data_IF_216953756184
#
_entry.id   IF_216953756184
#
_cell.length_a   1.000
_cell.length_b   1.000
_cell.length_c   1.000
_cell.angle_alpha   90.00
_cell.angle_beta   90.00
_cell.angle_gamma   90.00
#
_symmetry.space_group_name_H-M   'P 1'
#
loop_
_entity.id
_entity.type
_entity.pdbx_description
1 polymer ?
#
# COMPACT_ATOMS: atom_id res chain seq x y z
N UNK A 1 9.87 33.95 5.87
CA UNK A 1 9.27 32.91 6.45
C UNK A 1 9.86 31.91 4.98
N UNK A 2 10.56 30.89 5.26
CA UNK A 2 10.82 30.05 3.95
C UNK A 2 10.43 28.55 4.32
N UNK A 3 9.70 27.98 3.50
CA UNK A 3 9.14 26.82 2.93
C UNK A 3 10.60 25.68 2.93
N UNK A 4 10.41 24.94 3.62
CA UNK A 4 11.48 23.83 3.96
C UNK A 4 11.28 22.64 3.62
N UNK A 5 10.89 22.22 1.99
CA UNK A 5 10.31 21.23 1.54
C UNK A 5 11.88 20.18 1.40
N UNK A 6 11.91 19.27 2.53
CA UNK A 6 12.58 18.09 2.99
C UNK A 6 11.89 17.30 1.79
N UNK A 7 11.88 16.83 0.35
CA UNK A 7 12.41 15.58 -0.27
C UNK A 7 13.86 15.36 0.36
N UNK A 8 13.63 14.12 1.17
CA UNK A 8 15.11 13.51 1.39
C UNK A 8 14.69 11.97 1.45
N UNK A 9 15.72 10.90 0.96
CA UNK A 9 15.54 9.74 0.81
C UNK A 9 15.87 9.01 2.11
N UNK A 10 14.96 8.01 3.13
CA UNK A 10 14.57 7.74 3.98
C UNK A 10 15.43 6.87 4.71
N UNK A 11 16.33 7.52 5.49
CA UNK A 11 17.53 7.27 6.85
C UNK A 11 16.78 8.08 7.73
N UNK A 12 16.37 7.67 8.75
CA UNK A 12 15.85 8.18 10.01
C UNK A 12 16.68 7.89 11.05
N UNK A 13 17.63 8.49 11.56
CA UNK A 13 18.13 8.93 13.07
C UNK A 13 16.78 9.06 13.97
N UNK A 14 16.11 8.01 14.68
CA UNK A 14 15.06 8.28 15.37
C UNK A 14 15.87 8.84 16.82
N UNK A 15 15.11 10.12 16.81
CA UNK A 15 15.86 10.68 17.58
C UNK A 15 14.37 11.40 19.25
N UNK A 16 14.36 10.21 20.52
CA UNK A 16 13.10 10.33 21.12
C UNK A 16 13.50 11.55 21.83
N UNK A 17 12.52 12.68 21.79
CA UNK A 17 12.48 13.88 22.95
C UNK A 17 11.38 13.24 24.09
N UNK A 18 11.19 12.85 25.06
CA UNK A 18 10.41 12.78 25.91
C UNK A 18 10.54 14.73 26.41
N UNK A 19 8.73 14.67 26.66
CA UNK A 19 8.73 15.42 27.83
C UNK A 19 6.91 15.45 28.32
N UNK A 20 6.76 15.06 29.77
CA UNK A 20 5.53 15.08 30.29
C UNK A 20 4.87 16.23 30.43
N UNK A 21 3.61 16.56 30.26
CA UNK A 21 2.51 17.46 30.81
C UNK A 21 1.36 17.61 30.42
N UNK A 22 0.39 17.52 31.49
CA UNK A 22 -0.65 17.75 30.99
C UNK A 22 -1.44 18.01 32.87
N UNK A 23 -2.10 19.06 32.94
CA UNK A 23 -3.57 19.02 33.26
C UNK A 23 -4.62 20.35 32.73
N UNK A 24 -5.88 19.39 32.63
CA UNK A 24 -7.23 20.01 32.55
C UNK A 24 -7.94 21.67 32.94
N UNK A 25 -8.67 22.00 32.00
CA UNK A 25 -10.34 22.63 32.74
C UNK A 25 -11.26 23.06 31.61
N UNK A 26 -12.10 22.92 31.51
CA UNK A 26 -13.67 23.55 31.98
C UNK A 26 -14.29 24.77 31.41
N UNK A 27 -15.36 25.68 31.48
CA UNK A 27 -16.03 25.00 31.06
C UNK A 27 -17.37 26.15 30.19
N UNK A 28 -18.72 25.59 29.95
CA UNK A 28 -19.70 26.18 29.32
C UNK A 28 -20.23 27.70 28.59
N UNK A 29 -21.34 27.48 27.93
CA UNK A 29 -22.43 28.51 28.30
C UNK A 29 -22.23 29.42 26.76
N UNK A 30 -22.97 30.03 26.27
CA UNK A 30 -24.78 30.26 26.25
C UNK A 30 -24.67 30.79 24.09
N UNK A 31 -26.45 30.35 24.23
CA UNK A 31 -27.30 30.69 22.85
C UNK A 31 -27.75 32.25 23.17
N UNK A 32 -28.41 32.91 22.45
CA UNK A 32 -29.41 32.14 21.20
C UNK A 32 -29.29 33.44 19.69
N UNK A 33 -30.49 33.38 18.75
CA UNK A 33 -29.91 34.05 17.66
C UNK A 33 -31.21 35.33 17.19
N UNK A 34 -31.66 35.66 16.68
CA UNK A 34 -32.09 34.70 15.06
C UNK A 34 -32.19 35.68 13.83
N UNK A 35 -32.73 35.00 12.96
CA UNK A 35 -33.11 35.86 11.30
C UNK A 35 -32.19 35.92 10.25
N UNK A 36 -32.74 35.57 9.02
CA UNK A 36 -33.72 35.00 8.09
C UNK A 36 -33.77 34.89 6.80
N UNK A 37 -34.29 34.02 6.49
CA UNK A 37 -34.87 33.87 4.78
C UNK A 37 -33.98 33.60 3.64
N UNK A 38 -33.94 32.42 3.10
CA UNK A 38 -34.87 32.55 1.53
C UNK A 38 -34.25 31.40 0.93
N UNK A 39 -35.64 30.85 0.51
CA UNK A 39 -36.04 29.46 -0.57
C UNK A 39 -34.55 29.35 -1.79
N UNK A 40 -34.49 28.35 -2.43
CA UNK A 40 -34.97 27.44 -3.02
C UNK A 40 -35.45 25.67 -3.24
N UNK A 41 -36.28 25.17 -3.45
CA UNK A 41 -37.26 24.40 -3.71
C UNK A 41 -36.34 23.39 -4.28
N UNK A 42 -36.26 21.95 -4.36
CA UNK A 42 -36.89 20.86 -4.88
C UNK A 42 -36.73 20.47 -6.40
N UNK A 43 -37.04 18.97 -6.42
CA UNK A 43 -37.37 17.40 -6.06
C UNK A 43 -35.96 16.48 -6.68
N UNK A 44 -35.77 15.34 -5.96
CA UNK A 44 -36.10 13.84 -6.04
C UNK A 44 -36.38 13.24 -7.24
N UNK A 45 -35.82 12.18 -7.03
CA UNK A 45 -36.22 10.13 -7.52
C UNK A 45 -37.28 10.37 -9.17
N UNK A 46 -36.81 9.30 -9.41
CA UNK A 46 -37.18 8.33 -10.43
C UNK A 46 -36.61 7.38 -10.88
N UNK A 47 -36.11 6.07 -10.37
CA UNK A 47 -36.32 4.76 -10.91
C UNK A 47 -37.30 4.38 -12.32
N UNK A 48 -37.10 3.83 -12.83
CA UNK A 48 -36.35 3.18 -13.74
C UNK A 48 -36.81 2.36 -15.30
N UNK A 49 -35.99 1.77 -16.21
CA UNK A 49 -36.83 1.18 -17.26
C UNK A 49 -35.34 -0.02 -17.84
N UNK A 50 -35.81 -0.52 -18.71
CA UNK A 50 -35.62 -1.42 -19.52
C UNK A 50 -35.14 -1.42 -20.70
N UNK A 51 -34.08 -2.44 -21.15
CA UNK A 51 -33.87 -2.69 -23.13
C UNK A 51 -34.45 -1.97 -24.30
N UNK A 52 -33.48 -1.85 -25.20
CA UNK A 52 -33.74 -1.55 -26.77
C UNK A 52 -32.78 -2.08 -27.70
N UNK A 53 -32.99 -3.26 -28.08
CA UNK A 53 -32.29 -3.80 -29.38
C UNK A 53 -32.67 -2.81 -30.39
N UNK A 54 -31.76 -2.07 -30.85
CA UNK A 54 -31.76 -2.29 -32.26
C UNK A 54 -30.26 -2.21 -33.35
N UNK A 55 -30.43 -2.87 -33.86
CA UNK A 55 -29.69 -2.69 -35.43
C UNK A 55 -28.07 -2.08 -35.55
N UNK A 56 -27.32 -3.09 -35.33
CA UNK A 56 -26.08 -3.37 -36.02
C UNK A 56 -26.04 -2.99 -37.66
N UNK A 57 -26.00 -2.26 -38.37
CA UNK A 57 -25.62 -2.83 -39.86
C UNK A 57 -24.74 -3.15 -39.91
N UNK A 58 -24.36 -3.95 -40.96
CA UNK A 58 -23.24 -5.00 -41.10
C UNK A 58 -22.21 -4.33 -42.11
N UNK A 59 -21.15 -3.83 -41.34
CA UNK A 59 -20.46 -3.75 -42.00
C UNK A 59 -19.32 -5.02 -41.87
N UNK A 60 -19.01 -5.97 -43.57
CA UNK A 60 -18.26 -6.83 -43.27
C UNK A 60 -17.02 -6.53 -43.41
N UNK A 61 -16.31 -6.60 -42.37
CA UNK A 61 -14.83 -6.35 -42.48
C UNK A 61 -14.17 -7.33 -43.08
N UNK A 62 -13.62 -6.46 -44.08
CA UNK A 62 -12.40 -7.07 -44.99
C UNK A 62 -11.94 -8.43 -44.06
N UNK A 63 -11.60 -9.43 -44.47
CA UNK A 63 -10.50 -10.99 -44.11
C UNK A 63 -9.33 -10.45 -43.51
N UNK A 64 -8.82 -10.67 -42.04
CA UNK A 64 -7.62 -10.46 -42.31
C UNK A 64 -6.47 -10.86 -42.85
N UNK A 65 -5.83 -10.11 -43.81
CA UNK A 65 -4.34 -10.69 -44.65
C UNK A 65 -3.50 -10.82 -43.09
N UNK A 66 -3.32 -12.33 -42.98
CA UNK A 66 -2.01 -12.45 -42.00
C UNK A 66 -0.98 -11.64 -42.79
N UNK A 67 -0.29 -10.65 -42.43
CA UNK A 67 0.71 -9.86 -42.80
C UNK A 67 1.91 -11.28 -43.05
N UNK A 68 2.65 -11.48 -44.13
CA UNK A 68 3.63 -12.16 -44.31
C UNK A 68 4.88 -11.57 -44.03
N UNK A 69 5.37 -12.03 -43.40
CA UNK A 69 6.58 -11.63 -42.69
C UNK A 69 6.79 -10.38 -41.83
N UNK A 70 7.38 -10.73 -40.29
CA UNK A 70 7.79 -10.03 -39.77
C UNK A 70 9.00 -11.04 -39.42
N UNK A 71 10.24 -10.27 -40.13
CA UNK A 71 12.01 -11.12 -39.97
C UNK A 71 11.95 -11.54 -38.90
N UNK A 72 12.76 -12.44 -38.44
CA UNK A 72 13.18 -13.24 -37.61
C UNK A 72 14.33 -12.34 -36.83
N UNK A 73 13.78 -11.77 -36.10
CA UNK A 73 14.82 -10.79 -35.09
C UNK A 73 13.98 -9.21 -34.76
N UNK A 74 12.83 -9.29 -34.99
CA UNK A 74 12.33 -7.63 -34.50
C UNK A 74 12.55 -7.20 -33.15
N UNK A 75 13.07 -8.77 -32.00
CA UNK A 75 13.34 -8.57 -30.47
C UNK A 75 14.98 -8.75 -30.32
N UNK A 76 15.44 -8.92 -31.45
CA UNK A 76 16.96 -9.64 -31.04
C UNK A 76 17.45 -8.62 -32.08
N UNK A 77 19.14 -8.65 -31.64
CA UNK A 77 20.45 -7.59 -32.22
C UNK A 77 20.66 -8.86 -33.26
N UNK A 78 20.77 -7.79 -34.32
CA UNK A 78 21.62 -8.90 -35.76
C UNK A 78 22.77 -10.13 -35.19
N UNK A 79 23.08 -10.43 -33.84
CA UNK A 79 24.02 -11.60 -33.47
C UNK A 79 22.94 -12.59 -32.74
N UNK A 80 21.54 -12.23 -32.70
CA UNK A 80 20.64 -12.76 -32.22
C UNK A 80 20.60 -12.83 -30.48
N UNK A 81 21.03 -11.83 -30.25
CA UNK A 81 20.88 -11.34 -28.37
C UNK A 81 19.35 -10.50 -28.16
N UNK A 82 19.01 -10.60 -27.30
CA UNK A 82 17.44 -9.87 -27.05
C UNK A 82 17.56 -8.25 -27.12
N UNK A 83 17.03 -7.55 -27.79
CA UNK A 83 17.36 -6.35 -28.23
C UNK A 83 17.16 -5.33 -26.84
N UNK A 84 17.98 -4.19 -26.36
CA UNK A 84 17.72 -3.44 -25.34
C UNK A 84 16.51 -3.33 -24.71
N UNK A 85 15.68 -3.08 -25.56
CA UNK A 85 13.92 -2.69 -25.14
C UNK A 85 13.55 -3.97 -24.65
N UNK A 86 13.76 -5.73 -25.01
CA UNK A 86 13.34 -6.57 -24.71
C UNK A 86 14.23 -7.32 -23.57
N UNK A 87 15.32 -6.56 -23.73
CA UNK A 87 16.49 -6.71 -22.16
C UNK A 87 15.86 -6.03 -21.38
N UNK A 88 15.58 -5.16 -21.53
CA UNK A 88 15.22 -3.96 -20.53
C UNK A 88 13.52 -4.92 -19.41
N UNK A 89 12.66 -4.82 -20.67
CA UNK A 89 11.33 -5.48 -20.13
C UNK A 89 11.72 -6.92 -19.72
N UNK A 90 12.60 -7.91 -20.22
CA UNK A 90 13.04 -9.18 -18.85
C UNK A 90 13.42 -8.91 -18.02
N UNK A 91 14.52 -7.66 -17.72
CA UNK A 91 14.80 -7.50 -16.62
C UNK A 91 13.96 -7.00 -15.33
N UNK A 92 13.13 -5.79 -16.16
CA UNK A 92 11.78 -5.41 -15.42
C UNK A 92 11.02 -6.31 -14.47
N UNK A 93 10.57 -7.61 -15.34
CA UNK A 93 10.15 -8.58 -14.37
C UNK A 93 10.66 -9.42 -13.58
N UNK A 94 11.87 -9.21 -13.69
CA UNK A 94 13.01 -9.86 -12.27
C UNK A 94 13.25 -8.73 -11.39
N UNK A 95 12.99 -7.77 -11.61
CA UNK A 95 13.07 -7.10 -10.04
C UNK A 95 12.04 -6.65 -9.45
N UNK A 96 12.43 -6.53 -8.37
CA UNK A 96 11.12 -6.61 -6.45
C UNK A 96 10.77 -5.15 -6.92
N UNK A 97 9.15 -5.10 -7.34
CA UNK A 97 8.92 -3.62 -6.93
C UNK A 97 8.65 -2.99 -5.78
N UNK A 98 8.64 -1.79 -5.77
CA UNK A 98 8.07 -1.32 -4.91
C UNK A 98 6.88 -1.36 -4.02
N UNK A 99 6.60 -1.40 -2.74
CA UNK A 99 5.27 -1.32 -2.18
C UNK A 99 4.18 -0.32 -2.95
N UNK A 100 4.88 1.11 -2.63
CA UNK A 100 3.81 1.73 -3.62
C UNK A 100 3.43 1.91 -4.74
N UNK A 101 4.45 1.01 -5.60
CA UNK A 101 4.01 0.69 -7.44
C UNK A 101 2.87 -0.51 -7.69
N UNK A 102 3.03 -0.90 -6.23
CA UNK A 102 1.71 -2.53 -6.05
C UNK A 102 0.57 -2.18 -6.67
N UNK A 103 -0.07 -2.94 -7.49
CA UNK A 103 -1.30 -2.93 -7.91
C UNK A 103 -1.76 -2.77 -6.55
N UNK A 104 -3.45 -1.73 -6.69
CA UNK A 104 -4.56 -2.25 -5.71
C UNK A 104 -4.93 -3.22 -5.09
N UNK A 105 -4.90 -4.18 -5.87
CA UNK A 105 -5.03 -5.16 -5.01
C UNK A 105 -3.89 -6.35 -4.48
N UNK A 106 -2.94 -5.69 -4.99
CA UNK A 106 -1.94 -6.77 -4.53
C UNK A 106 -1.84 -6.09 -2.59
N UNK A 107 -1.96 -4.49 -2.81
CA UNK A 107 -1.31 -4.13 -1.39
C UNK A 107 -2.36 -4.21 -0.56
N UNK A 108 -4.09 -4.50 -1.02
CA UNK A 108 -4.99 -4.98 -0.31
C UNK A 108 -4.54 -5.87 0.32
N UNK A 109 -4.10 -7.19 -0.90
CA UNK A 109 -3.62 -8.63 -0.33
C UNK A 109 -2.52 -8.69 0.93
N UNK A 110 -1.99 -7.63 0.83
CA UNK A 110 -0.47 -7.47 1.60
C UNK A 110 -0.74 -6.97 3.20
N UNK A 111 -2.16 -5.76 3.18
CA UNK A 111 -2.39 -5.12 4.52
C UNK A 111 -3.40 -6.42 4.89
N UNK A 112 -4.02 -7.06 4.24
CA UNK A 112 -4.97 -8.15 4.84
C UNK A 112 -4.22 -9.50 5.73
N UNK A 113 -3.14 -9.51 5.02
CA UNK A 113 -2.31 -10.38 5.66
C UNK A 113 -1.22 -9.99 7.05
N UNK A 114 -1.49 -8.80 7.68
CA UNK A 114 -1.22 -8.28 8.65
C UNK A 114 -2.03 -8.45 9.40
N UNK A 115 -3.31 -8.35 9.21
CA UNK A 115 -4.66 -8.38 10.23
C UNK A 115 -5.22 -9.80 10.46
N UNK A 116 -5.35 -10.36 9.28
CA UNK A 116 -5.80 -11.81 9.11
C UNK A 116 -5.08 -13.15 8.93
N UNK A 117 -5.06 -14.24 9.13
CA UNK A 117 -4.46 -15.53 8.99
C UNK A 117 -4.84 -15.72 7.15
N UNK A 118 -3.82 -16.27 6.40
CA UNK A 118 -3.50 -16.65 5.58
C UNK A 118 -4.61 -16.90 4.92
N UNK A 119 -5.73 -17.39 5.40
CA UNK A 119 -6.45 -18.54 5.17
C UNK A 119 -8.25 -17.48 4.56
N UNK A 120 -7.90 -16.78 5.72
CA UNK A 120 -9.43 -15.92 6.05
C UNK A 120 -9.23 -14.55 4.66
N UNK A 121 -7.70 -13.98 4.17
CA UNK A 121 -7.44 -13.29 3.94
C UNK A 121 -7.56 -13.76 2.12
N UNK A 122 -7.65 -14.69 1.93
CA UNK A 122 -8.20 -15.82 0.84
C UNK A 122 -9.30 -15.63 0.41
N UNK A 123 -10.07 -16.07 1.72
CA UNK A 123 -11.23 -15.96 1.47
C UNK A 123 -12.14 -14.62 1.01
N UNK A 124 -11.40 -13.76 2.23
CA UNK A 124 -11.84 -12.54 1.76
C UNK A 124 -11.99 -11.87 0.00
N UNK A 125 -10.49 -12.09 0.38
CA UNK A 125 -10.22 -11.51 -1.70
C UNK A 125 -10.61 -12.61 -2.50
N UNK A 126 -10.86 -13.57 -2.62
CA UNK A 126 -11.67 -14.41 -3.64
C UNK A 126 -13.03 -14.49 -3.71
N UNK A 127 -13.70 -14.24 -2.62
CA UNK A 127 -15.57 -14.72 -2.59
C UNK A 127 -15.60 -13.49 -2.08
N UNK A 128 -15.46 -12.42 -1.25
CA UNK A 128 -15.34 -10.99 -1.11
C UNK A 128 -16.44 -11.22 0.15
N UNK A 129 -16.04 -12.45 1.14
CA UNK A 129 -17.01 -12.93 2.45
C UNK A 129 -15.85 -11.16 3.14
N UNK A 130 -17.24 -11.06 4.30
CA UNK A 130 -16.50 -9.83 5.62
C UNK A 130 -16.18 -10.44 6.38
N UNK A 131 -14.85 -10.49 6.72
CA UNK A 131 -14.09 -10.74 8.15
C UNK A 131 -14.87 -10.43 9.53
N UNK A 132 -15.01 -10.84 9.97
CA UNK A 132 -15.57 -10.81 11.44
C UNK A 132 -14.76 -10.29 12.19
N UNK A 133 -15.20 -9.73 13.75
CA UNK A 133 -13.91 -9.33 15.30
C UNK A 133 -13.12 -10.84 15.46
N UNK A 134 -13.86 -12.09 15.12
CA UNK A 134 -12.98 -13.34 15.53
C UNK A 134 -11.72 -13.47 15.24
N UNK A 135 -11.81 -13.07 13.80
CA UNK A 135 -10.76 -13.58 12.68
C UNK A 135 -9.65 -12.63 12.85
N UNK A 136 -9.76 -11.34 13.43
CA UNK A 136 -8.88 -9.93 13.37
C UNK A 136 -8.04 -10.49 14.84
N UNK A 137 -6.45 -10.28 14.44
CA UNK A 137 -5.47 -10.02 15.21
C UNK A 137 -5.22 -9.03 15.63
N UNK A 138 -6.20 -9.07 17.34
CA UNK A 138 -6.21 -8.14 18.19
C UNK A 138 -4.33 -8.03 19.30
N UNK A 139 -3.62 -8.44 18.43
CA UNK A 139 -1.77 -8.21 18.98
C UNK A 139 -1.71 -7.39 19.02
N UNK A 140 -1.13 -6.21 18.91
CA UNK A 140 -0.02 -4.86 18.60
C UNK A 140 1.41 -5.55 18.57
N UNK A 141 1.84 -6.51 19.62
CA UNK A 141 2.99 -7.07 18.95
C UNK A 141 2.79 -8.41 18.03
N UNK A 142 2.04 -8.78 17.48
CA UNK A 142 2.49 -9.51 16.11
C UNK A 142 2.41 -8.70 14.64
N UNK A 143 1.78 -7.72 14.60
CA UNK A 143 1.68 -6.68 13.67
C UNK A 143 3.14 -6.74 13.44
N UNK A 144 3.30 -6.34 11.97
CA UNK A 144 4.41 -6.26 11.42
C UNK A 144 4.72 -4.69 11.64
N UNK A 145 6.26 -3.80 12.11
CA UNK A 145 6.33 -2.22 11.91
C UNK A 145 5.76 -1.64 10.72
N UNK A 146 5.84 -2.65 9.65
CA UNK A 146 5.79 -2.50 8.24
C UNK A 146 4.14 -1.26 8.13
N UNK A 147 3.34 -1.94 8.85
CA UNK A 147 2.14 -1.51 8.87
C UNK A 147 2.17 0.73 9.08
N UNK A 148 2.81 1.08 10.32
CA UNK A 148 3.53 2.08 10.28
C UNK A 148 4.01 2.95 8.85
N UNK A 149 4.38 2.46 7.98
CA UNK A 149 4.85 2.99 6.73
C UNK A 149 3.81 3.78 6.22
N UNK A 150 4.36 5.53 5.86
CA UNK A 150 3.48 6.41 4.97
C UNK A 150 3.17 5.82 3.81
N UNK A 151 3.49 5.22 2.98
CA UNK A 151 3.26 4.44 1.67
C UNK A 151 1.85 3.46 1.81
N UNK A 152 1.13 2.97 3.55
CA UNK A 152 0.45 2.05 3.72
C UNK A 152 -0.78 2.84 3.93
N UNK A 153 -1.88 2.42 3.06
CA UNK A 153 -2.90 3.10 2.99
C UNK A 153 -3.55 1.90 3.73
N UNK A 154 -4.24 1.96 4.92
CA UNK A 154 -4.94 0.62 5.55
C UNK A 154 -6.54 0.78 5.57
N UNK A 155 -6.72 2.18 5.12
CA UNK A 155 -8.67 1.92 4.32
C UNK A 155 -8.49 1.51 3.05
N UNK A 156 -7.99 0.88 2.32
CA UNK A 156 -7.79 -0.23 1.29
C UNK A 156 -8.53 -1.27 1.68
N UNK A 157 -7.88 -1.95 2.59
CA UNK A 157 -8.37 -2.72 3.38
C UNK A 157 -10.45 -2.98 4.26
N UNK A 158 -10.77 -1.81 4.46
CA UNK A 158 -11.69 -1.50 4.90
C UNK A 158 -12.71 -2.32 4.00
N UNK A 159 -13.37 -2.63 3.19
CA UNK A 159 -14.10 -3.35 2.31
C UNK A 159 -14.46 -4.59 2.84
N UNK A 160 -13.15 -5.09 3.12
CA UNK A 160 -13.09 -6.73 3.60
C UNK A 160 -13.86 -7.16 4.90
N UNK A 161 -13.34 -5.61 5.78
CA UNK A 161 -13.96 -5.85 7.11
C UNK A 161 -15.78 -5.80 7.55
N UNK A 162 -16.23 -6.26 8.47
CA UNK A 162 -17.87 -6.16 9.44
C UNK A 162 -16.88 -4.01 9.98
N UNK A 163 -18.10 -4.02 10.59
CA UNK A 163 -17.98 -2.90 11.09
C UNK A 163 -17.08 -2.71 12.56
N UNK A 164 -17.63 -3.73 13.16
CA UNK A 164 -17.01 -4.23 14.70
C UNK A 164 -15.68 -4.42 14.26
N UNK A 165 -15.29 -5.70 13.24
CA UNK A 165 -13.76 -5.56 12.85
C UNK A 165 -12.78 -4.99 12.70
N UNK A 166 -13.57 -3.65 11.74
CA UNK A 166 -12.85 -2.17 11.51
C UNK A 166 -12.42 -1.84 12.74
N UNK A 167 -13.03 -1.69 13.76
CA UNK A 167 -13.17 -0.58 14.39
C UNK A 167 -12.09 -1.88 15.57
N UNK A 168 -12.15 -2.57 15.81
CA UNK A 168 -10.97 -3.26 16.43
C UNK A 168 -9.45 -3.17 15.67
N UNK A 169 -9.45 -3.39 14.11
CA UNK A 169 -8.50 -2.68 13.93
C UNK A 169 -7.59 -1.55 13.58
N UNK A 170 -8.19 -0.89 14.01
CA UNK A 170 -7.88 1.04 14.50
C UNK A 170 -7.73 1.09 15.37
N UNK A 171 -8.01 0.47 16.47
CA UNK A 171 -7.63 0.18 17.84
C UNK A 171 -5.90 -0.56 18.07
N UNK A 172 -5.78 -1.31 17.36
CA UNK A 172 -4.45 -1.87 17.72
C UNK A 172 -3.74 -1.33 17.07
N UNK A 173 -3.83 -0.56 15.68
CA UNK A 173 -3.21 0.43 14.84
C UNK A 173 -2.88 1.21 15.75
N UNK A 174 -3.70 2.15 16.43
CA UNK A 174 -3.39 3.43 17.55
C UNK A 174 -2.73 3.00 18.54
N UNK A 175 -2.59 1.53 18.85
CA UNK A 175 -1.65 0.99 20.44
C UNK A 175 -0.77 0.90 20.01
N UNK A 176 -0.22 0.69 18.58
CA UNK A 176 0.90 0.20 17.91
C UNK A 176 1.70 1.24 17.72
N UNK A 177 0.96 2.42 17.39
CA UNK A 177 1.83 3.66 16.79
C UNK A 177 1.95 4.27 18.03
N UNK A 178 1.74 4.57 19.13
CA UNK A 178 1.96 4.75 20.60
C UNK A 178 3.33 4.44 21.10
N UNK A 179 3.51 2.69 21.42
CA UNK A 179 4.40 1.87 21.44
C UNK A 179 5.66 1.55 20.60
N UNK A 180 5.22 2.29 19.42
CA UNK A 180 6.16 1.81 18.47
C UNK A 180 7.54 1.82 19.24
N UNK A 181 8.09 0.15 18.70
CA UNK A 181 9.95 0.10 19.08
C UNK A 181 9.70 -0.71 17.63
N UNK A 182 11.02 0.06 16.53
CA UNK A 182 10.98 -0.49 15.38
C UNK A 182 12.10 -1.65 15.53
N UNK A 183 11.95 -2.70 14.84
CA UNK A 183 12.92 -4.07 15.24
C UNK A 183 13.44 -4.20 14.11
N UNK A 184 14.54 -4.90 13.78
CA UNK A 184 15.11 -5.40 13.00
C UNK A 184 14.77 -6.64 12.09
N UNK A 185 13.71 -6.90 11.33
CA UNK A 185 13.56 -7.94 11.03
C UNK A 185 14.53 -9.23 10.93
N UNK A 186 16.19 -8.86 10.46
CA UNK A 186 17.02 -9.91 10.57
C UNK A 186 17.07 -10.46 11.10
N UNK A 187 17.42 -10.01 13.06
CA UNK A 187 18.48 -10.23 14.05
C UNK A 187 17.32 -9.87 15.40
N UNK A 188 15.96 -9.41 15.40
CA UNK A 188 14.84 -9.29 16.26
C UNK A 188 15.39 -8.32 16.95
N UNK A 189 16.43 -7.71 16.99
CA UNK A 189 16.57 -6.58 17.73
C UNK A 189 16.03 -4.68 17.49
N UNK A 190 16.18 -3.99 18.44
CA UNK A 190 15.98 -2.90 18.35
C UNK A 190 16.83 -2.05 17.35
N UNK A 191 15.99 -0.72 16.79
CA UNK A 191 17.64 -0.27 15.83
C UNK A 191 17.57 1.18 16.23
N UNK A 192 17.38 1.43 17.27
CA UNK A 192 17.57 2.79 18.46
C UNK A 192 18.79 3.68 18.14
N UNK A 193 20.09 2.63 17.71
CA UNK A 193 21.11 2.90 18.26
C UNK A 193 22.41 2.59 17.08
N UNK A 194 21.49 2.37 15.55
CA UNK A 194 22.15 1.21 14.67
C UNK A 194 21.76 2.28 13.68
N UNK A 195 22.38 2.32 12.54
CA UNK A 195 22.21 2.73 10.83
C UNK A 195 20.90 1.59 10.38
N UNK A 196 20.35 2.39 10.10
CA UNK A 196 18.90 1.01 9.45
C UNK A 196 18.33 1.52 7.97
N UNK A 197 17.71 0.74 7.40
CA UNK A 197 17.07 0.78 6.73
C UNK A 197 15.79 0.23 6.32
N UNK A 198 15.08 0.87 5.38
CA UNK A 198 13.59 0.03 4.75
C UNK A 198 14.08 -0.89 4.11
N UNK A 199 13.53 -1.92 3.66
CA UNK A 199 13.18 -2.28 2.07
C UNK A 199 11.83 -1.67 1.90
N UNK A 200 12.30 -1.35 0.45
CA UNK A 200 11.08 -0.64 -0.20
C UNK A 200 9.87 -1.37 -1.12
N UNK A 201 10.14 -3.09 -0.66
CA UNK A 201 8.78 -3.72 -1.16
C UNK A 201 8.28 -4.13 -0.04
N UNK A 202 8.78 -4.97 1.24
CA UNK A 202 8.20 -5.44 2.15
C UNK A 202 8.07 -4.50 3.10
N UNK A 203 8.92 -3.37 3.43
CA UNK A 203 8.76 -2.09 4.52
C UNK A 203 8.66 -2.68 5.61
N UNK A 204 10.02 -3.84 5.51
CA UNK A 204 10.67 -4.23 6.38
C UNK A 204 11.85 -3.80 6.90
N UNK A 205 12.38 -3.36 8.48
CA UNK A 205 13.00 -2.35 8.78
C UNK A 205 14.36 -3.38 8.92
N UNK A 206 15.57 -3.37 9.01
CA UNK A 206 16.82 -3.78 9.14
C UNK A 206 18.03 -2.73 9.40
N UNK A 207 18.99 -3.64 10.22
CA UNK A 207 20.21 -2.75 10.31
C UNK A 207 21.32 -2.77 9.29
N UNK A 208 22.12 -2.05 8.89
CA UNK A 208 22.88 -1.88 8.35
C UNK A 208 23.95 -3.08 7.98
N UNK A 209 24.46 -3.10 9.53
CA UNK A 209 25.53 -4.62 9.37
C UNK A 209 24.64 -5.94 9.33
N UNK A 210 23.16 -6.30 9.79
CA UNK A 210 22.20 -7.36 9.53
C UNK A 210 22.21 -7.49 7.33
N UNK A 211 22.09 -6.56 6.80
CA UNK A 211 22.49 -6.80 5.48
C UNK A 211 23.31 -7.07 4.93
N UNK A 212 24.60 -6.07 5.53
CA UNK A 212 26.04 -6.10 4.97
C UNK A 212 26.05 -5.04 4.19
N UNK A 213 25.23 -4.23 4.53
CA UNK A 213 25.62 -2.53 4.26
C UNK A 213 27.14 -1.72 5.00
N UNK A 214 27.78 -1.30 4.51
CA UNK A 214 28.80 0.13 5.46
C UNK A 214 28.36 1.40 5.46
N UNK A 215 27.49 1.63 3.91
CA UNK A 215 26.91 2.91 3.82
C UNK A 215 25.58 3.03 3.23
N UNK A 216 25.08 3.95 3.21
CA UNK A 216 23.75 4.45 2.78
C UNK A 216 23.88 3.98 1.12
N UNK A 217 23.13 3.18 1.00
CA UNK A 217 23.01 3.15 -0.77
C UNK A 217 22.51 4.45 -1.29
N UNK A 218 23.08 4.51 -2.47
CA UNK A 218 22.85 5.60 -3.43
C UNK A 218 21.73 5.76 -4.41
N UNK A 219 20.93 4.26 -4.55
CA UNK A 219 19.82 3.74 -5.10
C UNK A 219 18.66 4.60 -4.51
N UNK A 220 17.65 5.15 -5.60
CA UNK A 220 16.46 5.52 -5.00
C UNK A 220 15.21 4.77 -3.89
N UNK A 221 15.67 3.43 -4.37
CA UNK A 221 15.23 2.39 -4.02
C UNK A 221 15.88 1.23 -3.50
N UNK A 222 15.59 0.64 -1.99
CA UNK A 222 16.66 -0.75 -1.63
C UNK A 222 15.77 -1.83 -1.49
N UNK A 223 15.74 -2.87 -1.52
CA UNK A 223 15.39 -4.02 -1.22
C UNK A 223 16.21 -5.50 -0.86
N UNK A 224 15.39 -5.70 0.02
CA UNK A 224 16.02 -6.96 1.10
C UNK A 224 16.35 -7.93 -0.18
N UNK A 225 17.36 -9.10 0.60
CA UNK A 225 17.53 -10.49 0.50
C UNK A 225 16.14 -10.96 -0.39
N UNK A 226 15.52 -11.34 0.38
CA UNK A 226 14.18 -11.75 0.14
C UNK A 226 12.83 -11.78 -0.60
N UNK A 227 13.01 -9.98 -0.99
CA UNK A 227 12.50 -9.59 -2.42
C UNK A 227 13.30 -9.59 -3.47
N UNK A 228 14.12 -9.83 -2.98
CA UNK A 228 15.43 -9.70 -4.35
C UNK A 228 15.51 -11.10 -5.06
N UNK A 229 15.29 -12.27 -3.69
CA UNK A 229 15.04 -13.66 -4.29
C UNK A 229 13.81 -14.10 -4.99
N UNK A 230 12.72 -13.54 -4.13
CA UNK A 230 11.53 -13.73 -4.86
C UNK A 230 11.23 -13.13 -6.49
N UNK A 231 11.91 -12.20 -6.89
CA UNK A 231 12.18 -11.51 -8.24
C UNK A 231 12.41 -12.64 -9.19
N UNK A 232 13.27 -13.68 -8.64
CA UNK A 232 13.44 -14.30 -9.80
C UNK A 232 13.01 -15.27 -10.57
#
# INVERSE_FOLDING_TARGET
MKKVSWRMTRVTTICSSVDSENPSNHASDEQPGPSGFSSKEIPQNCDPCEDDEERTLGLTVPPLVKKRGRPKGHGLTTIGLPAKRARKELLRYKKPCSFSKLHVSEKEKVILSWFVDEKVAERALKHNDLIEEEDVECKPERLPDSVLDENVDIHLARKHFTTEAWMLVQEVFKHKSVHMAWICHSCHHNLHFEQSIICDSCLLWFHFKCVGLVRQPKCKNWFCRSCTAKAK
#
